data_IF_042997500739
#
_entry.id   IF_042997500739
#
_cell.length_a   1.000
_cell.length_b   1.000
_cell.length_c   1.000
_cell.angle_alpha   90.00
_cell.angle_beta   90.00
_cell.angle_gamma   90.00
#
_symmetry.space_group_name_H-M   'P 1'
#
loop_
_entity.id
_entity.type
_entity.pdbx_description
1 polymer ?
#
# COMPACT_ATOMS: atom_id res chain seq x y z
N UNK A 1 10.01 -5.44 -24.45
CA UNK A 1 8.76 -6.39 -24.08
C UNK A 1 8.24 -5.01 -23.58
N UNK A 2 7.08 -5.37 -23.61
CA UNK A 2 6.20 -4.06 -23.39
C UNK A 2 6.12 -4.12 -22.00
N UNK A 3 6.33 -2.88 -21.29
CA UNK A 3 6.70 -2.85 -19.63
C UNK A 3 4.90 -3.21 -19.38
N UNK A 4 4.61 -4.32 -18.80
CA UNK A 4 3.19 -3.95 -18.23
C UNK A 4 3.29 -3.18 -17.11
N UNK A 5 3.54 -2.23 -16.69
CA UNK A 5 2.44 -1.05 -15.96
C UNK A 5 1.33 -1.58 -15.14
N UNK A 6 1.33 -1.94 -13.87
CA UNK A 6 0.61 -2.67 -13.39
C UNK A 6 -0.68 -0.95 -13.75
N UNK A 7 -1.90 -1.33 -13.48
CA UNK A 7 -2.89 -0.34 -13.47
C UNK A 7 -2.93 0.68 -11.59
N UNK A 8 -3.15 1.30 -11.56
CA UNK A 8 -3.17 2.15 -10.25
C UNK A 8 -4.79 1.37 -9.90
N UNK A 9 -4.00 0.99 -7.90
CA UNK A 9 -5.33 0.21 -7.57
C UNK A 9 -6.38 0.55 -7.25
N UNK A 10 -7.38 0.16 -6.94
CA UNK A 10 -8.95 0.18 -6.63
C UNK A 10 -9.18 0.56 -5.51
N UNK A 11 -9.87 1.69 -4.95
CA UNK A 11 -9.98 1.38 -3.60
C UNK A 11 -10.74 0.19 -3.08
N UNK A 12 -10.87 -0.25 -2.36
CA UNK A 12 -11.22 -1.53 -1.64
C UNK A 12 -10.67 -2.94 -2.31
N UNK A 13 -9.25 -2.66 -2.95
CA UNK A 13 -8.81 -3.70 -3.01
C UNK A 13 -7.44 -4.12 -2.21
N UNK A 14 -7.62 -5.66 -2.34
CA UNK A 14 -7.09 -6.32 -1.38
C UNK A 14 -5.59 -6.92 -1.45
N UNK A 15 -4.74 -6.26 -1.04
CA UNK A 15 -3.03 -6.49 -0.82
C UNK A 15 -2.66 -7.28 0.57
N UNK A 16 -0.81 -7.86 -0.08
CA UNK A 16 -0.18 -8.15 1.26
C UNK A 16 0.92 -7.45 1.08
N UNK A 17 1.78 -6.76 1.86
CA UNK A 17 2.77 -6.71 1.77
C UNK A 17 3.73 -7.68 1.88
N UNK A 18 4.75 -7.67 0.87
CA UNK A 18 5.48 -8.46 0.08
C UNK A 18 7.16 -8.48 0.98
N UNK A 19 7.05 -7.21 1.60
CA UNK A 19 8.75 -7.11 2.80
C UNK A 19 7.96 -6.16 3.60
N UNK A 20 9.16 -6.02 4.19
CA UNK A 20 8.84 -5.10 5.14
C UNK A 20 9.08 -3.66 4.71
N UNK A 21 8.19 -2.67 5.33
CA UNK A 21 8.04 -1.26 4.66
C UNK A 21 7.88 -0.18 5.87
N UNK A 22 8.62 0.57 5.71
CA UNK A 22 9.07 1.63 6.34
C UNK A 22 8.29 3.26 5.27
N UNK A 23 7.40 3.37 6.13
CA UNK A 23 6.30 4.63 5.03
C UNK A 23 5.44 5.24 6.13
N UNK A 24 5.09 6.70 6.01
CA UNK A 24 4.21 7.60 6.17
C UNK A 24 3.54 7.06 7.26
N UNK A 25 3.11 7.03 8.32
CA UNK A 25 3.91 7.92 8.97
C UNK A 25 5.14 7.74 10.11
N UNK A 26 6.12 6.98 9.15
CA UNK A 26 7.44 6.81 9.59
C UNK A 26 7.34 5.30 10.60
N UNK A 27 6.24 4.29 10.03
CA UNK A 27 6.71 3.30 11.09
C UNK A 27 6.78 2.32 10.31
N UNK A 28 7.67 1.41 10.80
CA UNK A 28 7.84 -0.32 10.52
C UNK A 28 6.85 -1.48 10.14
N UNK A 29 6.40 -1.18 9.22
CA UNK A 29 5.25 -2.71 8.90
C UNK A 29 6.49 -3.78 8.41
N UNK A 30 5.72 -4.81 9.23
CA UNK A 30 6.26 -6.32 8.43
C UNK A 30 6.16 -6.77 7.53
N UNK A 31 6.32 -7.27 6.57
CA UNK A 31 5.81 -8.40 5.68
C UNK A 31 5.06 -9.56 6.05
N UNK A 32 4.02 -9.67 5.15
CA UNK A 32 2.74 -10.60 5.33
C UNK A 32 1.48 -10.31 5.92
N UNK A 33 1.92 -8.82 6.37
CA UNK A 33 0.52 -8.03 6.87
C UNK A 33 -0.38 -7.42 5.87
N UNK A 34 -1.83 -7.56 5.85
CA UNK A 34 -2.67 -7.80 4.90
C UNK A 34 -3.40 -6.11 5.19
N UNK A 35 -4.08 -5.77 4.06
CA UNK A 35 -4.61 -4.60 4.04
C UNK A 35 -6.10 -4.54 3.15
N UNK A 36 -6.57 -2.83 2.67
CA UNK A 36 -7.33 -2.71 1.87
C UNK A 36 -7.12 -1.17 1.55
N UNK A 37 -7.25 -0.97 0.18
CA UNK A 37 -6.85 0.03 -0.64
C UNK A 37 -8.08 0.75 0.37
N UNK A 38 -7.90 1.79 0.77
CA UNK A 38 -8.85 2.76 1.35
C UNK A 38 -9.11 3.83 0.34
N UNK A 39 -8.06 4.60 -0.23
CA UNK A 39 -7.84 5.45 -1.43
C UNK A 39 -6.64 5.39 -2.36
N UNK A 40 -6.92 5.50 -3.84
CA UNK A 40 -6.31 5.82 -4.55
C UNK A 40 -6.26 6.67 -5.56
N UNK A 41 -5.19 7.59 -6.09
CA UNK A 41 -5.26 8.54 -7.15
C UNK A 41 -3.61 8.90 -8.02
N UNK A 42 -3.82 9.47 -8.38
CA UNK A 42 -2.24 9.89 -9.19
C UNK A 42 -1.54 10.55 -8.15
N UNK A 43 -1.34 11.03 -7.14
CA UNK A 43 -0.61 11.44 -6.14
C UNK A 43 -0.39 10.94 -4.92
N UNK A 44 -1.58 9.80 -4.42
CA UNK A 44 -1.17 8.56 -3.33
C UNK A 44 -2.07 7.70 -3.29
N UNK A 45 -1.94 7.04 -2.26
CA UNK A 45 -2.48 6.06 -2.61
C UNK A 45 -2.53 4.85 -0.64
N UNK A 46 -3.58 5.21 0.18
CA UNK A 46 -4.12 4.78 1.73
C UNK A 46 -4.46 3.35 1.75
N UNK A 47 -3.30 2.94 2.48
CA UNK A 47 -3.75 1.32 3.01
C UNK A 47 -4.00 1.20 4.12
N UNK A 48 -5.43 0.56 4.36
CA UNK A 48 -5.42 0.15 5.72
C UNK A 48 -5.43 -0.84 6.05
N UNK A 49 -4.56 -0.98 7.02
CA UNK A 49 -4.18 -2.44 7.51
C UNK A 49 -5.08 -3.23 8.28
N UNK A 50 -5.16 -4.79 8.51
CA UNK A 50 -6.17 -5.04 8.83
C UNK A 50 -5.70 -5.27 10.12
N UNK A 51 -4.78 -5.92 10.64
CA UNK A 51 -4.02 -6.03 11.59
C UNK A 51 -3.80 -4.63 12.33
N UNK A 52 -4.21 -4.05 13.92
CA UNK A 52 -3.73 -2.78 14.67
C UNK A 52 -2.18 -3.10 14.81
N UNK A 53 -1.74 -2.19 13.95
CA UNK A 53 -0.48 -1.77 14.43
C UNK A 53 -0.82 -0.26 15.34
N UNK A 54 0.10 -0.32 16.66
CA UNK A 54 0.19 0.75 17.79
C UNK A 54 0.52 2.43 16.85
N UNK A 55 1.69 1.81 16.28
CA UNK A 55 1.75 3.54 16.07
C UNK A 55 1.23 4.02 14.93
N UNK A 56 0.50 3.17 14.23
CA UNK A 56 -0.72 3.85 13.12
C UNK A 56 -1.84 3.97 13.65
N UNK A 57 -1.98 3.57 14.70
CA UNK A 57 -3.65 3.82 16.08
C UNK A 57 -4.29 5.61 15.71
N UNK A 58 -3.51 6.47 15.67
CA UNK A 58 -3.52 7.31 15.41
C UNK A 58 -3.83 8.04 13.93
N UNK A 59 -3.74 6.99 12.87
CA UNK A 59 -3.43 7.80 11.67
C UNK A 59 -4.74 6.51 11.11
N UNK A 60 -5.63 6.07 11.56
CA UNK A 60 -6.69 5.19 11.46
C UNK A 60 -6.11 3.44 10.97
N UNK A 61 -4.89 3.59 11.29
CA UNK A 61 -4.24 2.29 11.19
C UNK A 61 -4.14 2.04 9.45
N UNK A 62 -3.67 3.48 8.92
CA UNK A 62 -3.20 3.29 7.28
C UNK A 62 -1.71 3.55 7.42
N UNK A 63 -1.53 3.29 6.22
CA UNK A 63 -0.10 3.46 5.95
C UNK A 63 -0.28 4.48 4.34
N UNK A 64 0.79 5.25 3.66
CA UNK A 64 0.54 6.30 3.23
C UNK A 64 1.44 5.90 2.01
N UNK A 65 1.46 6.25 0.78
CA UNK A 65 2.24 6.32 -0.28
C UNK A 65 1.98 7.32 -0.83
N UNK A 66 2.84 8.77 -1.18
CA UNK A 66 2.45 9.72 -1.80
C UNK A 66 3.96 10.31 -2.51
N UNK A 67 3.12 10.92 -3.71
CA UNK A 67 4.13 11.82 -4.88
C UNK A 67 5.41 12.34 -4.21
N UNK A 68 6.55 12.18 -3.98
CA UNK A 68 7.07 13.33 -3.44
C UNK A 68 8.05 12.69 -1.70
N UNK A 69 7.11 11.91 -1.74
CA UNK A 69 7.98 11.06 -0.64
C UNK A 69 8.18 9.61 -0.73
N UNK A 70 7.59 8.56 -1.52
CA UNK A 70 8.10 7.43 -1.98
C UNK A 70 8.13 7.14 -3.41
N UNK A 71 8.37 8.41 -4.20
CA UNK A 71 8.43 8.19 -5.53
C UNK A 71 9.68 8.63 -6.06
N UNK A 72 10.48 7.95 -6.55
CA UNK A 72 12.00 8.27 -7.55
C UNK A 72 11.70 9.50 -8.41
N UNK A 73 12.62 9.96 -9.44
CA UNK A 73 12.51 10.58 -10.74
C UNK A 73 11.58 9.42 -11.24
N UNK A 74 11.45 10.14 -12.42
CA UNK A 74 10.28 9.29 -13.32
C UNK A 74 9.59 7.71 -12.61
N UNK A 75 9.33 7.54 -11.47
CA UNK A 75 8.20 6.45 -10.93
C UNK A 75 6.81 7.12 -10.39
N UNK A 76 5.95 6.38 -10.72
CA UNK A 76 4.38 6.64 -10.32
C UNK A 76 4.08 6.38 -8.70
N UNK A 77 2.89 6.76 -7.95
CA UNK A 77 3.04 6.64 -6.49
C UNK A 77 2.54 4.85 -6.87
N UNK A 78 1.72 4.40 -7.99
CA UNK A 78 1.51 3.06 -7.93
C UNK A 78 2.12 2.14 -8.29
N UNK A 79 3.63 2.32 -9.15
CA UNK A 79 4.81 1.63 -9.38
C UNK A 79 5.58 1.00 -8.00
N UNK A 80 5.47 2.49 -7.25
CA UNK A 80 5.78 2.28 -5.58
C UNK A 80 5.22 1.33 -4.54
N UNK A 81 3.87 1.71 -5.04
CA UNK A 81 2.84 0.60 -4.15
C UNK A 81 3.17 -0.56 -4.45
N UNK A 82 2.70 -0.90 -5.99
CA UNK A 82 3.05 -2.29 -6.16
C UNK A 82 4.45 -2.97 -5.85
N UNK A 83 5.18 -2.25 -5.65
CA UNK A 83 6.89 -2.71 -5.62
C UNK A 83 6.53 -3.32 -4.10
N UNK A 84 6.07 -2.40 -3.07
CA UNK A 84 5.83 -3.26 -2.09
C UNK A 84 4.98 -4.20 -0.84
N UNK A 85 3.94 -4.10 -2.57
CA UNK A 85 2.81 -5.02 -2.01
C UNK A 85 2.22 -5.98 -3.75
N UNK A 86 1.57 -7.00 -3.19
CA UNK A 86 0.64 -8.15 -4.38
C UNK A 86 -0.47 -8.68 -4.14
N UNK A 87 -1.23 -8.00 -4.54
CA UNK A 87 -3.10 -8.63 -4.63
C UNK A 87 -2.98 -9.91 -4.32
N UNK A 88 -3.75 -9.50 -3.16
CA UNK A 88 -4.15 -10.69 -2.11
C UNK A 88 -5.70 -11.08 -2.89
N UNK A 89 -5.97 -12.35 -2.98
CA UNK A 89 -7.51 -13.09 -3.48
C UNK A 89 -8.50 -12.20 -2.32
N UNK A 90 -9.75 -11.38 -2.10
CA UNK A 90 -10.27 -11.64 -1.05
C UNK A 90 -10.70 -13.03 -0.13
N UNK A 91 -10.64 -12.60 1.35
CA UNK A 91 -10.69 -13.46 1.99
C UNK A 91 -12.18 -14.19 1.25
N UNK A 92 -12.50 -15.46 1.81
CA UNK A 92 -13.21 -15.79 1.67
C UNK A 92 -14.28 -15.24 2.86
N UNK A 93 -15.58 -14.69 2.58
CA UNK A 93 -16.54 -14.05 3.55
C UNK A 93 -16.56 -15.37 4.75
N UNK A 94 -16.33 -14.75 6.36
CA UNK A 94 -17.36 -15.53 7.16
C UNK A 94 -18.60 -16.05 7.31
#
# INVERSE_FOLDING_TARGET
>A
MPEFRRAMPEAGERVVLTAEVDRFPDVLVPAGMHGTVEYADEGKILLRLDEQVPDLAEWDNCLVWADGLDTEEEQTVAEAFWEAVEAASPAPAP
#
